data_IF_530452346893
#
_entry.id   IF_530452346893
#
_cell.length_a   1.000
_cell.length_b   1.000
_cell.length_c   1.000
_cell.angle_alpha   90.00
_cell.angle_beta   90.00
_cell.angle_gamma   90.00
#
_symmetry.space_group_name_H-M   'P 1'
#
loop_
_entity.id
_entity.type
_entity.pdbx_description
1 polymer ?
#
# COMPACT_ATOMS: atom_id res chain seq x y z
N UNK A 1 20.19 36.74 16.41
CA UNK A 1 19.48 36.49 14.79
C UNK A 1 19.24 35.75 14.95
N UNK A 2 17.90 34.72 15.70
CA UNK A 2 17.44 33.93 15.31
C UNK A 2 16.81 33.04 14.23
N UNK A 3 18.10 31.67 13.65
CA UNK A 3 17.62 31.16 12.39
C UNK A 3 16.40 30.53 12.85
N UNK A 4 15.40 30.98 12.68
CA UNK A 4 14.23 29.53 12.83
C UNK A 4 14.51 28.67 11.55
N UNK A 5 14.92 27.44 11.91
CA UNK A 5 15.63 26.33 10.87
C UNK A 5 13.87 26.10 10.77
N UNK A 6 13.35 26.50 10.07
CA UNK A 6 12.18 25.92 8.71
C UNK A 6 12.82 24.75 8.12
N UNK A 7 12.79 23.48 9.17
CA UNK A 7 12.65 22.47 8.28
C UNK A 7 11.60 21.98 7.42
N UNK A 8 11.59 22.74 6.26
CA UNK A 8 10.43 22.43 5.42
C UNK A 8 9.42 21.20 5.33
N UNK A 9 8.28 20.65 5.49
CA UNK A 9 7.62 19.75 5.19
C UNK A 9 8.21 19.71 3.66
N UNK A 10 8.36 20.57 2.64
CA UNK A 10 8.80 20.14 1.21
C UNK A 10 10.28 19.41 1.11
N UNK A 11 11.00 19.04 1.91
CA UNK A 11 12.10 17.99 2.36
C UNK A 11 11.80 16.78 2.37
N UNK A 12 10.45 16.48 2.41
CA UNK A 12 9.58 14.62 2.49
C UNK A 12 8.94 15.05 1.00
N UNK A 13 8.91 16.12 0.06
CA UNK A 13 7.93 15.69 -1.31
C UNK A 13 8.86 15.16 -2.23
N UNK A 14 10.22 14.51 -2.07
CA UNK A 14 11.23 14.46 -2.93
C UNK A 14 11.91 12.77 -2.49
N UNK A 15 11.36 12.55 -0.80
CA UNK A 15 11.23 11.40 -0.69
C UNK A 15 10.82 10.20 -1.10
N UNK A 16 10.66 8.76 -1.88
CA UNK A 16 10.09 7.72 -2.01
C UNK A 16 9.96 6.94 -0.57
N UNK A 17 8.34 7.24 -0.52
CA UNK A 17 8.04 6.44 0.92
C UNK A 17 7.37 5.20 0.62
N UNK A 18 7.16 4.55 1.59
CA UNK A 18 6.60 2.81 1.40
C UNK A 18 5.12 3.26 2.60
N UNK A 19 4.15 2.58 1.22
CA UNK A 19 2.90 2.97 2.08
C UNK A 19 1.98 1.77 2.15
N UNK A 20 1.30 1.46 3.30
CA UNK A 20 0.36 0.41 3.45
C UNK A 20 -0.68 1.13 3.78
N UNK A 21 -2.29 0.53 3.57
CA UNK A 21 -3.63 0.89 4.04
C UNK A 21 -4.08 -0.38 4.85
N UNK A 22 -4.77 0.18 5.87
CA UNK A 22 -5.20 -0.52 6.47
C UNK A 22 -6.96 -0.38 6.70
N UNK A 23 -8.18 -1.20 7.03
CA UNK A 23 -9.35 -0.34 7.87
C UNK A 23 -9.02 -0.05 9.54
N UNK A 24 -9.48 0.94 9.40
CA UNK A 24 -9.70 2.17 11.20
C UNK A 24 -9.89 0.71 11.87
N UNK A 25 -10.68 -0.16 11.63
CA UNK A 25 -10.40 -1.09 12.83
C UNK A 25 -9.52 -2.07 13.16
N UNK A 26 -8.39 -2.33 12.35
CA UNK A 26 -6.98 -2.79 12.91
C UNK A 26 -6.32 -1.63 13.02
N UNK A 27 -5.97 -0.71 12.66
CA UNK A 27 -5.56 0.64 12.99
C UNK A 27 -5.14 0.62 14.51
N UNK A 28 -3.58 0.16 15.20
CA UNK A 28 -3.70 0.14 16.35
C UNK A 28 -2.15 0.45 16.32
N UNK A 29 -1.50 0.97 18.12
CA UNK A 29 -0.44 1.30 17.36
C UNK A 29 0.47 0.10 17.68
N UNK A 30 0.41 -0.91 17.33
CA UNK A 30 0.78 -1.64 17.62
C UNK A 30 1.45 -2.39 16.33
N UNK A 31 2.83 -3.51 16.39
CA UNK A 31 3.39 -4.57 15.45
C UNK A 31 2.60 -5.22 14.93
N UNK A 32 2.33 -5.19 13.64
CA UNK A 32 2.08 -6.02 12.82
C UNK A 32 2.86 -7.08 12.01
N UNK A 33 2.55 -8.03 12.23
CA UNK A 33 3.29 -9.67 11.80
C UNK A 33 2.35 -10.48 10.73
N UNK A 34 2.25 -10.80 9.76
CA UNK A 34 1.93 -11.14 8.66
C UNK A 34 1.95 -12.17 8.66
N UNK A 35 1.59 -13.66 8.68
CA UNK A 35 1.12 -14.42 8.85
C UNK A 35 0.12 -15.53 7.53
N UNK A 36 0.79 -16.51 7.06
CA UNK A 36 -0.21 -17.62 6.55
C UNK A 36 -1.58 -17.75 6.58
N UNK A 37 -1.83 -17.58 8.09
CA UNK A 37 -3.24 -18.16 8.28
C UNK A 37 -4.65 -16.69 8.24
N UNK A 38 -3.63 -15.92 8.18
CA UNK A 38 -4.74 -14.43 7.98
C UNK A 38 -4.87 -13.89 6.49
N UNK A 39 -4.17 -14.96 5.36
CA UNK A 39 -4.24 -14.46 3.99
C UNK A 39 -5.45 -15.33 3.64
N UNK A 40 -6.25 -14.62 2.94
CA UNK A 40 -7.48 -14.88 1.48
C UNK A 40 -7.32 -16.14 1.40
N UNK A 41 -7.85 -16.86 0.55
CA UNK A 41 -8.05 -18.34 0.26
C UNK A 41 -6.76 -18.06 -0.97
N UNK A 42 -7.29 -17.30 -1.74
CA UNK A 42 -6.31 -17.38 -3.28
C UNK A 42 -5.24 -16.51 -3.30
N UNK A 43 -4.54 -16.06 -2.24
CA UNK A 43 -3.66 -15.13 -1.61
C UNK A 43 -2.53 -16.14 -1.35
N UNK A 44 -3.09 -17.25 -0.66
CA UNK A 44 -2.12 -17.97 0.20
C UNK A 44 -1.03 -18.70 -0.91
N UNK A 45 -1.32 -19.26 -1.57
CA UNK A 45 -0.38 -20.26 -2.81
C UNK A 45 0.63 -18.88 -3.27
N UNK A 46 0.18 -17.95 -3.66
CA UNK A 46 1.30 -16.34 -4.34
C UNK A 46 1.78 -16.32 -3.38
N UNK A 47 1.38 -15.88 -2.11
CA UNK A 47 2.06 -15.45 -1.21
C UNK A 47 3.28 -16.72 -0.33
N UNK A 48 2.71 -17.73 0.12
CA UNK A 48 3.91 -18.68 0.02
C UNK A 48 4.98 -19.05 -0.85
N UNK A 49 4.55 -18.94 -2.48
CA UNK A 49 5.79 -19.05 -3.16
C UNK A 49 6.81 -18.10 -2.78
N UNK A 50 6.13 -16.36 -2.66
CA UNK A 50 6.82 -15.86 -2.12
C UNK A 50 7.48 -15.84 -1.01
N UNK A 51 7.43 -16.09 0.19
CA UNK A 51 8.31 -16.43 1.60
C UNK A 51 9.21 -17.42 1.29
N UNK A 52 8.80 -18.62 0.43
CA UNK A 52 9.93 -19.28 -0.25
C UNK A 52 10.87 -18.57 -0.75
N UNK A 53 10.97 -17.09 -1.24
CA UNK A 53 11.84 -16.50 -2.08
C UNK A 53 12.55 -15.34 -1.31
N UNK A 54 11.61 -14.80 -0.20
CA UNK A 54 12.33 -13.72 0.31
C UNK A 54 12.31 -14.40 2.14
N UNK A 55 12.50 -15.76 2.69
CA UNK A 55 12.45 -15.95 3.76
C UNK A 55 11.27 -15.77 4.91
N UNK A 56 10.42 -14.56 4.31
CA UNK A 56 9.28 -14.55 5.05
C UNK A 56 7.93 -14.22 4.51
N UNK A 57 6.65 -14.20 5.72
CA UNK A 57 5.16 -14.28 4.79
C UNK A 57 4.97 -12.63 4.47
N UNK A 58 4.64 -12.24 3.66
CA UNK A 58 5.05 -10.84 2.92
C UNK A 58 3.91 -10.04 3.43
N UNK A 59 4.35 -8.91 3.58
CA UNK A 59 3.49 -7.36 4.24
C UNK A 59 3.86 -6.32 2.83
N UNK A 60 2.52 -6.08 2.00
CA UNK A 60 2.90 -5.42 0.90
C UNK A 60 2.64 -3.97 1.16
N UNK A 61 3.79 -3.21 0.71
CA UNK A 61 3.57 -1.69 0.48
C UNK A 61 3.62 -0.99 -0.67
N UNK A 62 2.88 -0.39 -1.32
CA UNK A 62 3.63 0.16 -2.22
C UNK A 62 4.34 1.29 -2.18
N UNK A 63 5.88 1.29 -2.97
CA UNK A 63 6.67 2.26 -2.92
C UNK A 63 6.73 3.52 -3.93
N UNK A 64 6.49 4.65 -3.60
CA UNK A 64 6.49 5.85 -4.55
C UNK A 64 5.98 6.91 -3.06
N UNK A 65 5.73 7.82 -4.10
CA UNK A 65 5.55 9.67 -3.79
C UNK A 65 4.24 10.01 -4.78
N UNK A 66 3.55 9.74 -5.25
CA UNK A 66 2.91 10.71 -6.44
C UNK A 66 1.24 9.76 -5.89
N UNK A 67 0.35 10.46 -6.45
CA UNK A 67 -0.64 9.52 -6.00
C UNK A 67 -1.12 8.54 -7.11
N UNK A 68 -0.37 7.97 -7.80
CA UNK A 68 -0.56 6.79 -8.51
C UNK A 68 -0.06 5.82 -7.71
N UNK A 69 0.92 5.71 -7.01
CA UNK A 69 1.73 5.20 -5.91
C UNK A 69 0.72 4.49 -5.35
N UNK A 70 0.01 5.83 -4.55
CA UNK A 70 -0.59 5.84 -2.83
C UNK A 70 -1.61 4.79 -3.28
N UNK A 71 -2.59 5.26 -4.96
CA UNK A 71 -3.70 4.68 -5.32
C UNK A 71 -3.70 2.76 -5.24
N UNK A 72 -2.29 2.38 -5.43
CA UNK A 72 -2.18 0.95 -5.55
C UNK A 72 -2.53 0.53 -3.87
N UNK A 73 -2.79 1.03 -3.15
CA UNK A 73 -3.33 0.78 -1.49
C UNK A 73 -4.45 0.74 -1.47
N UNK A 74 -5.07 1.23 -2.53
CA UNK A 74 -6.43 1.28 -2.16
C UNK A 74 -7.14 2.25 -1.72
N UNK A 75 -6.37 3.14 -1.04
CA UNK A 75 -6.84 4.23 -0.08
C UNK A 75 -8.07 5.34 -0.42
N UNK A 76 -7.67 5.68 -1.97
CA UNK A 76 -9.15 6.20 -2.50
C UNK A 76 -10.26 5.69 -2.89
N UNK A 77 -10.34 4.62 -2.66
CA UNK A 77 -12.00 3.11 -2.75
C UNK A 77 -12.75 4.32 -1.44
N UNK A 78 -12.01 4.18 -0.58
CA UNK A 78 -13.08 5.00 0.50
C UNK A 78 -13.43 6.24 0.14
N UNK A 79 -13.62 6.76 -0.98
CA UNK A 79 -14.20 7.68 -1.78
C UNK A 79 -15.28 7.90 -2.75
N UNK A 80 -15.10 6.23 -3.18
CA UNK A 80 -16.09 5.76 -4.22
C UNK A 80 -17.21 5.47 -4.19
N UNK A 81 -18.73 6.10 -5.12
CA UNK A 81 -20.07 5.90 -4.77
C UNK A 81 -20.34 4.84 -5.18
N UNK A 82 -20.05 4.49 -6.78
CA UNK A 82 -20.02 3.47 -7.43
C UNK A 82 -19.21 2.33 -7.32
N UNK A 83 -20.18 1.07 -6.48
CA UNK A 83 -19.77 -0.12 -6.65
C UNK A 83 -19.71 -0.88 -7.25
N UNK A 84 -20.60 -1.05 -8.95
CA UNK A 84 -20.00 -1.22 -9.78
C UNK A 84 -21.26 -0.77 -10.78
N UNK A 85 -20.67 -1.43 -12.06
CA UNK A 85 -22.15 -0.62 -13.30
C UNK A 85 -21.88 -1.56 -14.38
N UNK A 86 -23.17 -1.94 -14.74
CA UNK A 86 -23.30 -3.21 -15.53
C UNK A 86 -24.48 -2.43 -16.66
N UNK A 87 -24.75 -2.89 -18.14
CA UNK A 87 -25.26 -2.32 -18.93
C UNK A 87 -26.91 -3.77 -19.06
N UNK A 88 -27.95 -3.24 -18.99
CA UNK A 88 -29.20 -4.15 -19.07
C UNK A 88 -29.83 -3.78 -19.76
N UNK A 89 -30.28 -3.90 -21.10
CA UNK A 89 -30.95 -3.79 -22.02
C UNK A 89 -30.44 -2.19 -22.64
N UNK A 90 -29.21 -1.91 -22.94
CA UNK A 90 -28.36 -0.64 -23.36
C UNK A 90 -28.52 0.26 -22.39
N UNK A 91 -29.16 0.27 -21.13
CA UNK A 91 -28.69 0.83 -20.19
C UNK A 91 -28.14 0.82 -19.22
N UNK A 92 -27.22 1.99 -18.78
CA UNK A 92 -26.49 1.86 -17.31
C UNK A 92 -27.16 1.94 -15.80
N UNK A 93 -26.87 0.63 -15.23
CA UNK A 93 -27.29 0.31 -14.79
C UNK A 93 -26.26 0.19 -13.11
N UNK A 94 -26.17 1.04 -12.34
CA UNK A 94 -25.36 0.94 -11.03
C UNK A 94 -25.52 1.13 -10.17
N UNK A 95 -24.84 0.55 -9.05
CA UNK A 95 -24.83 -0.32 -7.84
C UNK A 95 -24.04 0.75 -7.15
N UNK A 96 -24.85 1.61 -6.19
CA UNK A 96 -24.18 2.49 -5.41
C UNK A 96 -23.67 1.99 -4.29
N UNK A 97 -22.99 2.45 -3.13
CA UNK A 97 -22.79 2.11 -2.11
C UNK A 97 -24.20 2.53 -0.84
N UNK A 98 -24.13 2.17 -0.07
CA UNK A 98 -25.53 2.35 1.29
C UNK A 98 -25.25 3.38 2.04
N UNK A 99 -25.98 4.40 2.48
CA UNK A 99 -25.12 4.97 3.48
C UNK A 99 -24.95 4.24 5.29
N UNK A 100 -23.61 4.91 5.23
CA UNK A 100 -23.13 4.30 6.50
C UNK A 100 -21.89 2.57 6.33
N UNK A 101 -22.51 2.29 5.17
CA UNK A 101 -21.58 1.13 5.00
C UNK A 101 -19.98 1.63 4.24
N UNK A 102 -19.83 3.05 4.40
CA UNK A 102 -18.51 3.52 4.09
C UNK A 102 -17.04 2.41 5.00
N UNK A 103 -16.16 2.32 3.75
CA UNK A 103 -14.91 1.61 4.07
C UNK A 103 -14.19 3.26 4.65
N UNK A 104 -13.08 2.76 5.82
CA UNK A 104 -12.45 4.01 6.59
C UNK A 104 -11.02 3.44 6.73
N UNK A 105 -10.08 3.76 5.85
CA UNK A 105 -8.79 3.06 5.66
C UNK A 105 -8.13 4.14 6.21
N UNK A 106 -6.65 3.92 6.69
CA UNK A 106 -5.85 4.41 6.81
C UNK A 106 -4.98 4.18 6.06
N UNK A 107 -4.25 5.38 6.16
CA UNK A 107 -3.02 5.31 5.24
C UNK A 107 -1.30 5.72 5.92
N UNK A 108 -0.82 4.65 6.05
CA UNK A 108 0.41 4.41 7.13
C UNK A 108 1.49 4.96 6.05
N UNK A 109 2.93 5.13 6.19
CA UNK A 109 3.77 5.95 4.89
C UNK A 109 5.19 5.70 5.85
N UNK A 110 6.29 5.11 5.62
CA UNK A 110 7.08 5.48 6.31
C UNK A 110 8.39 5.75 5.39
N UNK A 111 9.23 6.59 5.65
CA UNK A 111 10.59 6.72 4.90
C UNK A 111 11.69 5.68 4.73
N UNK A 112 11.75 4.76 5.70
CA UNK A 112 12.76 3.58 6.30
C UNK A 112 11.92 2.12 6.92
N UNK A 113 12.20 1.34 6.07
CA UNK A 113 11.50 0.03 6.58
C UNK A 113 12.52 -0.79 5.52
N UNK A 114 12.78 -1.76 6.60
CA UNK A 114 13.68 -3.28 6.02
C UNK A 114 12.53 -4.29 5.30
N UNK A 115 13.28 -4.98 4.03
CA UNK A 115 12.33 -5.43 2.98
C UNK A 115 12.97 -5.53 1.50
N UNK A 116 12.09 -6.32 0.86
CA UNK A 116 12.58 -6.42 -0.21
C UNK A 116 11.50 -6.00 -1.27
N UNK A 117 12.20 -5.33 -2.64
CA UNK A 117 11.66 -4.91 -3.56
C UNK A 117 10.89 -5.72 -4.57
N UNK A 118 10.14 -5.48 -5.20
CA UNK A 118 9.26 -6.71 -5.94
C UNK A 118 8.67 -5.59 -7.57
N UNK A 119 8.71 -6.02 -8.26
CA UNK A 119 8.32 -5.14 -9.71
C UNK A 119 7.11 -5.92 -9.58
N UNK A 120 6.08 -4.78 -9.49
CA UNK A 120 4.46 -5.06 -9.29
C UNK A 120 4.21 -5.55 -11.11
N UNK A 121 4.42 -5.30 -12.01
CA UNK A 121 3.78 -5.76 -13.12
C UNK A 121 4.46 -7.44 -13.38
N UNK A 122 5.79 -7.61 -12.87
CA UNK A 122 5.80 -9.01 -12.91
C UNK A 122 5.38 -9.85 -11.68
N UNK A 123 5.10 -9.25 -10.93
CA UNK A 123 4.67 -9.93 -9.42
C UNK A 123 3.34 -10.30 -10.44
N UNK A 124 2.91 -9.90 -10.89
CA UNK A 124 0.86 -10.11 -11.19
C UNK A 124 1.03 -11.55 -12.09
N UNK A 125 2.07 -11.89 -12.56
CA UNK A 125 2.55 -13.47 -13.19
C UNK A 125 2.44 -14.43 -11.98
N UNK A 126 2.80 -14.48 -10.85
CA UNK A 126 2.89 -15.63 -9.47
C UNK A 126 1.49 -15.36 -9.40
N UNK A 127 0.81 -14.11 -9.43
CA UNK A 127 -0.50 -14.06 -8.94
C UNK A 127 -1.59 -14.85 -9.48
N UNK A 128 -1.50 -15.22 -11.52
CA UNK A 128 -1.80 -15.81 -12.14
C UNK A 128 -1.24 -17.48 -12.32
N UNK A 129 -0.11 -18.01 -11.75
CA UNK A 129 0.16 -18.75 -11.88
C UNK A 129 -0.09 -20.23 -11.24
N UNK A 130 -1.56 -19.97 -10.51
CA UNK A 130 -2.38 -21.42 -10.36
C UNK A 130 -2.41 -21.61 -11.20
N UNK A 131 -2.50 -21.82 -12.50
CA UNK A 131 -3.00 -22.87 -13.65
C UNK A 131 -2.00 -23.74 -14.12
N UNK A 132 -0.98 -23.43 -13.66
CA UNK A 132 0.33 -23.98 -13.95
C UNK A 132 1.58 -24.48 -12.71
N UNK A 133 0.47 -24.75 -11.69
CA UNK A 133 0.87 -25.14 -10.23
C UNK A 133 2.44 -24.65 -9.65
N UNK A 134 2.01 -23.41 -9.99
CA UNK A 134 3.52 -22.12 -9.09
C UNK A 134 4.55 -22.28 -9.85
N UNK A 135 4.93 -23.04 -11.40
CA UNK A 135 5.98 -23.38 -11.43
C UNK A 135 6.73 -22.34 -12.59
N UNK A 136 7.39 -21.43 -11.78
CA UNK A 136 8.19 -20.14 -12.26
C UNK A 136 9.43 -20.31 -12.40
N UNK A 137 9.72 -20.04 -13.65
CA UNK A 137 11.45 -20.35 -14.05
C UNK A 137 12.14 -19.20 -13.38
N UNK A 138 13.19 -19.93 -12.52
CA UNK A 138 14.28 -18.63 -12.19
C UNK A 138 14.63 -17.45 -12.82
N UNK A 139 14.71 -17.41 -14.36
CA UNK A 139 14.62 -16.10 -15.08
C UNK A 139 13.16 -15.76 -14.74
N UNK A 140 11.86 -15.67 -14.52
CA UNK A 140 11.18 -14.87 -14.18
C UNK A 140 11.54 -14.52 -12.29
N UNK A 141 11.90 -15.21 -11.76
CA UNK A 141 11.92 -14.63 -10.16
C UNK A 141 12.91 -13.84 -10.36
N UNK A 142 14.62 -13.87 -11.35
CA UNK A 142 15.45 -12.97 -11.39
C UNK A 142 14.33 -11.30 -11.43
N UNK A 143 13.74 -12.18 -12.58
CA UNK A 143 12.98 -10.35 -13.03
C UNK A 143 11.73 -9.95 -12.05
N UNK A 144 11.24 -10.53 -11.54
CA UNK A 144 10.71 -10.55 -10.27
C UNK A 144 11.39 -9.64 -9.13
N UNK A 145 12.25 -9.95 -8.79
CA UNK A 145 13.19 -9.77 -7.19
C UNK A 145 14.52 -9.11 -7.79
N UNK A 146 14.98 -9.35 -8.85
CA UNK A 146 16.06 -8.45 -9.32
C UNK A 146 16.91 -8.43 -8.32
N UNK A 147 18.01 -9.05 -7.78
CA UNK A 147 18.32 -9.64 -6.45
C UNK A 147 19.64 -8.84 -6.58
N UNK A 148 20.30 -8.16 -8.35
CA UNK A 148 21.33 -7.79 -8.11
C UNK A 148 21.33 -5.91 -8.35
N UNK A 149 20.07 -5.67 -7.84
CA UNK A 149 19.52 -4.20 -7.99
C UNK A 149 19.80 -3.75 -6.89
N UNK A 150 20.21 -2.46 -6.90
CA UNK A 150 20.60 -2.06 -5.36
C UNK A 150 19.00 -1.13 -5.16
N UNK A 151 18.98 -1.01 -4.19
CA UNK A 151 18.14 0.02 -3.42
C UNK A 151 17.63 1.30 -4.24
N UNK A 152 19.12 1.66 -5.24
CA UNK A 152 19.19 3.00 -5.59
C UNK A 152 18.15 2.90 -7.11
N UNK A 153 18.20 1.68 -7.48
CA UNK A 153 17.90 1.51 -8.68
C UNK A 153 16.11 0.90 -8.69
N UNK A 154 15.80 0.43 -7.76
CA UNK A 154 14.59 0.46 -7.81
C UNK A 154 13.74 0.96 -6.99
N UNK A 155 14.11 2.64 -6.55
CA UNK A 155 13.73 3.73 -5.86
C UNK A 155 13.59 5.13 -7.76
N UNK A 156 14.74 4.56 -8.43
CA UNK A 156 14.64 5.06 -10.18
C UNK A 156 13.83 4.78 -10.06
N UNK A 157 13.40 3.37 -10.86
CA UNK A 157 12.12 2.58 -11.39
C UNK A 157 10.83 3.15 -10.70
N UNK A 158 10.51 3.34 -9.64
CA UNK A 158 9.36 3.45 -8.81
C UNK A 158 9.43 4.99 -9.17
N UNK A 159 10.47 6.01 -9.25
CA UNK A 159 9.89 7.64 -9.56
C UNK A 159 9.51 7.42 -11.54
N UNK A 160 10.45 6.79 -11.87
CA UNK A 160 10.30 7.02 -13.31
C UNK A 160 8.83 6.23 -13.70
N UNK A 161 8.56 5.38 -13.29
CA UNK A 161 7.44 4.19 -13.43
C UNK A 161 5.87 4.39 -12.27
N UNK A 162 5.65 5.15 -11.72
CA UNK A 162 4.96 5.19 -10.59
C UNK A 162 4.06 4.22 -10.82
N UNK A 163 3.49 3.33 -9.70
CA UNK A 163 2.91 1.95 -9.75
C UNK A 163 3.79 0.69 -9.82
N UNK A 164 4.50 0.96 -10.51
CA UNK A 164 5.59 -0.26 -11.08
C UNK A 164 6.74 -0.86 -9.58
N UNK A 165 6.79 -0.61 -8.68
CA UNK A 165 7.28 -0.96 -7.27
C UNK A 165 6.80 -1.21 -6.35
N UNK A 166 6.49 -2.42 -5.75
CA UNK A 166 6.01 -2.92 -4.57
C UNK A 166 7.37 -2.95 -3.53
N UNK A 167 7.03 -2.81 -1.82
CA UNK A 167 8.21 -3.06 -1.06
C UNK A 167 7.64 -4.47 -0.36
N UNK A 168 8.17 -5.16 -0.20
CA UNK A 168 7.79 -6.11 1.21
C UNK A 168 8.44 -6.37 2.63
N UNK A 169 7.85 -6.61 3.56
CA UNK A 169 8.37 -6.55 4.93
C UNK A 169 7.69 -7.74 5.55
N UNK A 170 8.25 -7.96 6.56
CA UNK A 170 7.64 -9.52 7.40
C UNK A 170 6.52 -8.71 8.65
N UNK A 171 7.20 -7.18 8.71
CA UNK A 171 6.42 -6.59 9.77
C UNK A 171 6.19 -5.45 9.90
N UNK A 172 5.52 -4.70 10.27
CA UNK A 172 5.31 -3.10 10.48
C UNK A 172 4.91 -2.68 11.80
N UNK A 173 5.19 -1.51 12.17
CA UNK A 173 5.30 -0.99 13.16
C UNK A 173 4.26 0.23 13.56
N UNK A 174 2.98 0.16 13.40
CA UNK A 174 2.32 1.33 13.21
C UNK A 174 2.88 2.88 13.57
N UNK A 175 2.86 2.67 14.96
CA UNK A 175 3.29 3.53 15.34
C UNK A 175 4.28 4.66 15.15
N UNK A 176 5.58 3.74 14.22
CA UNK A 176 6.62 4.23 13.81
C UNK A 176 6.58 4.93 12.50
N UNK A 177 5.24 4.91 12.05
CA UNK A 177 5.23 5.31 10.42
C UNK A 177 5.28 7.19 10.86
N UNK A 178 6.21 7.30 9.57
CA UNK A 178 6.92 8.78 9.27
C UNK A 178 5.13 9.75 8.80
N UNK A 179 4.07 9.01 8.48
CA UNK A 179 2.82 10.12 7.93
C UNK A 179 1.67 9.39 7.81
N UNK A 180 0.50 9.62 8.53
CA UNK A 180 -0.54 8.93 8.35
C UNK A 180 -1.77 9.65 7.58
N UNK A 181 -2.22 9.08 6.82
CA UNK A 181 -3.36 9.90 6.01
C UNK A 181 -5.03 9.24 6.84
N UNK A 182 -6.18 10.15 6.76
CA UNK A 182 -7.54 9.90 6.93
C UNK A 182 -8.61 10.44 6.33
N UNK A 183 -9.30 9.93 6.56
CA UNK A 183 -10.82 9.90 5.45
C UNK A 183 -10.67 11.79 6.14
N UNK A 184 -11.04 11.65 7.45
CA UNK A 184 -11.79 12.93 7.96
C UNK A 184 -11.56 13.28 9.43
N UNK A 185 -11.96 13.77 9.82
CA UNK A 185 -11.78 14.57 11.59
C UNK A 185 -12.28 13.79 12.54
N UNK A 186 -13.10 12.76 12.50
CA UNK A 186 -13.12 11.74 13.45
C UNK A 186 -12.72 10.74 13.50
N UNK A 187 -11.89 10.12 12.51
CA UNK A 187 -11.63 9.15 12.13
C UNK A 187 -9.53 9.50 12.32
N UNK A 188 -9.51 11.08 12.64
CA UNK A 188 -7.86 11.97 13.24
C UNK A 188 -8.27 11.00 14.51
N UNK A 189 -9.38 11.81 15.13
CA UNK A 189 -9.59 11.96 16.59
C UNK A 189 -9.54 10.12 17.31
N UNK A 190 -10.16 9.31 16.51
CA UNK A 190 -10.13 7.81 16.99
C UNK A 190 -8.63 7.43 17.44
N UNK A 191 -7.41 7.77 16.24
CA UNK A 191 -6.33 7.49 15.94
C UNK A 191 -5.65 8.10 17.03
N UNK A 192 -5.50 9.38 17.19
CA UNK A 192 -5.24 10.31 18.33
C UNK A 192 -5.76 9.71 19.74
N UNK A 193 -6.53 9.36 20.39
CA UNK A 193 -7.16 8.34 21.17
C UNK A 193 -6.36 6.90 21.49
N UNK A 194 -6.32 6.43 20.38
CA UNK A 194 -5.44 5.11 20.51
C UNK A 194 -3.82 5.04 20.69
N UNK A 195 -3.46 6.63 20.83
CA UNK A 195 -2.30 6.55 20.82
C UNK A 195 -0.90 7.12 19.99
N UNK A 196 -1.80 6.97 18.79
CA UNK A 196 -1.23 7.79 17.79
C UNK A 196 -0.55 9.42 17.56
N UNK A 197 0.65 9.22 17.41
CA UNK A 197 0.88 10.75 17.12
C UNK A 197 -0.16 12.16 15.92
N UNK A 198 -0.14 12.75 17.08
CA UNK A 198 -1.67 14.08 16.47
C UNK A 198 -0.66 14.45 15.22
N UNK A 199 0.68 15.02 15.61
CA UNK A 199 1.69 15.50 14.44
C UNK A 199 1.69 14.61 13.35
N UNK A 200 2.40 13.81 13.08
CA UNK A 200 1.56 13.00 11.89
C UNK A 200 0.37 12.30 11.13
N UNK A 201 -0.30 12.51 12.12
CA UNK A 201 -2.49 11.86 11.51
C UNK A 201 -2.49 13.38 10.83
N UNK A 202 -3.52 13.26 9.78
CA UNK A 202 -3.14 14.54 8.81
C UNK A 202 -4.48 13.86 8.40
N UNK A 203 -5.69 15.00 8.43
CA UNK A 203 -7.07 14.08 6.95
C UNK A 203 -6.18 14.56 5.52
N UNK A 204 -6.59 13.76 4.59
CA UNK A 204 -6.49 14.14 3.24
C UNK A 204 -7.16 13.19 2.62
N UNK A 205 -7.41 13.73 1.62
CA UNK A 205 -8.25 13.25 0.18
C UNK A 205 -7.88 13.38 -0.82
N UNK A 206 -7.54 12.22 -1.17
CA UNK A 206 -6.85 11.81 -3.00
C UNK A 206 -8.05 12.10 -3.91
N UNK A 207 -7.32 12.84 -5.41
CA UNK A 207 -8.38 12.81 -6.10
C UNK A 207 -8.38 11.34 -6.73
N UNK A 208 -10.16 10.79 -6.92
CA UNK A 208 -10.39 10.00 -7.68
C UNK A 208 -10.30 10.14 -9.27
N UNK A 209 -10.19 8.66 -9.53
CA UNK A 209 -9.96 9.58 -11.27
C UNK A 209 -11.43 9.66 -11.80
N UNK A 210 -11.53 10.27 -12.54
CA UNK A 210 -13.13 10.71 -13.42
C UNK A 210 -12.96 9.96 -14.48
N UNK A 211 -13.69 8.80 -14.34
CA UNK A 211 -13.85 8.03 -15.16
C UNK A 211 -14.63 8.31 -16.20
#
# INVERSE_FOLDING_TARGET
MNQVIETSLDSLENKLLFHHCIDIKYAKPEKIINKPEYAEDYLQDPHSWLQHQVGFYPIFLAAGNTQEDIRMTGYQNQWQRIISSKYINDKRVCEYEKPGEFDNFVLFSYKNLEGVFLDYDRWVRVLNSSYNGYNISNYYTRIILKPSWPKSKWLRKARNNPHSVMFVTNKLELDKSDRIWVRNKSTKKILEKRGFDKNIVQVKRIKLDPW
#
